data_IF_003162959710
#
_entry.id   IF_003162959710
#
_cell.length_a   1.000
_cell.length_b   1.000
_cell.length_c   1.000
_cell.angle_alpha   90.00
_cell.angle_beta   90.00
_cell.angle_gamma   90.00
#
_symmetry.space_group_name_H-M   'P 1'
#
loop_
_entity.id
_entity.type
_entity.pdbx_description
1 polymer ?
#
# COMPACT_ATOMS: atom_id res chain seq x y z
N UNK A 1 10.82 -25.62 32.18
CA UNK A 1 9.47 -24.81 32.29
C UNK A 1 9.63 -23.30 33.01
N UNK A 2 10.34 -22.50 31.92
CA UNK A 2 9.33 -22.55 30.47
C UNK A 2 10.03 -20.89 30.00
N UNK A 3 9.99 -20.83 28.69
CA UNK A 3 10.72 -19.80 27.48
C UNK A 3 9.93 -18.75 28.14
N UNK A 4 11.17 -17.85 28.36
CA UNK A 4 10.68 -16.34 27.80
C UNK A 4 10.98 -16.46 26.27
N UNK A 5 9.86 -16.04 25.82
CA UNK A 5 9.05 -15.91 24.58
C UNK A 5 7.98 -14.80 23.88
N UNK A 6 7.91 -13.83 24.86
CA UNK A 6 7.12 -12.78 24.54
C UNK A 6 7.93 -11.31 24.49
N UNK A 7 9.12 -10.91 24.00
CA UNK A 7 9.58 -9.77 23.89
C UNK A 7 10.07 -9.04 22.59
N UNK A 8 9.76 -10.15 22.02
CA UNK A 8 9.99 -9.54 20.21
C UNK A 8 9.16 -8.60 19.35
N UNK A 9 7.60 -8.39 19.85
CA UNK A 9 6.57 -7.68 19.37
C UNK A 9 6.80 -6.26 19.56
N UNK A 10 7.36 -5.79 20.86
CA UNK A 10 7.51 -4.38 21.20
C UNK A 10 8.57 -3.60 20.70
N UNK A 11 9.58 -3.84 19.62
CA UNK A 11 10.78 -3.36 19.52
C UNK A 11 10.50 -3.42 17.61
N UNK A 12 9.44 -3.87 17.15
CA UNK A 12 9.37 -3.56 15.86
C UNK A 12 9.04 -2.37 14.73
N UNK A 13 8.23 -1.75 15.80
CA UNK A 13 7.85 -0.61 15.05
C UNK A 13 9.11 0.95 15.46
N UNK A 14 9.66 0.98 15.85
CA UNK A 14 11.06 1.89 15.99
C UNK A 14 11.77 1.91 14.93
N UNK A 15 11.84 0.97 13.82
CA UNK A 15 12.84 1.01 12.62
C UNK A 15 11.49 1.35 11.51
N UNK A 16 10.21 1.88 11.62
CA UNK A 16 9.07 1.63 10.66
C UNK A 16 9.49 3.36 10.71
N UNK A 17 9.39 3.83 9.18
CA UNK A 17 9.24 5.13 9.11
C UNK A 17 7.50 5.79 9.05
N UNK A 18 7.40 6.33 10.04
CA UNK A 18 5.53 6.87 9.92
C UNK A 18 5.42 7.63 8.93
N UNK A 19 6.61 8.24 7.95
CA UNK A 19 6.07 9.08 6.84
C UNK A 19 5.90 8.53 5.97
N UNK A 20 6.67 7.56 5.56
CA UNK A 20 6.60 6.58 4.60
C UNK A 20 4.86 5.28 4.61
N UNK A 21 5.04 5.25 6.21
CA UNK A 21 3.72 4.66 6.00
C UNK A 21 2.34 5.79 5.54
N UNK A 22 2.33 6.85 5.91
CA UNK A 22 1.65 7.51 5.58
C UNK A 22 1.62 8.08 3.73
N UNK A 23 2.86 8.22 3.49
CA UNK A 23 2.80 7.92 1.92
C UNK A 23 2.37 7.03 1.13
N UNK A 24 2.48 6.04 1.68
CA UNK A 24 2.11 4.76 1.06
C UNK A 24 0.33 4.08 1.00
N UNK A 25 -0.40 5.49 2.78
CA UNK A 25 -1.51 5.06 2.59
C UNK A 25 -2.25 6.44 1.81
N UNK A 26 -1.53 7.29 1.55
CA UNK A 26 -1.97 8.36 0.63
C UNK A 26 -2.29 7.55 -0.61
N UNK A 27 -1.21 6.72 -1.28
CA UNK A 27 -0.72 6.14 -2.65
C UNK A 27 -1.09 4.90 -2.98
N UNK A 28 -1.81 3.95 -1.98
CA UNK A 28 -3.24 2.97 -2.20
C UNK A 28 -4.19 3.40 -2.55
N UNK A 29 -5.08 4.45 -1.73
CA UNK A 29 -6.51 5.06 -2.06
C UNK A 29 -6.49 5.69 -3.38
N UNK A 30 -5.40 6.25 -4.08
CA UNK A 30 -5.70 7.36 -4.98
C UNK A 30 -5.50 6.61 -6.25
N UNK A 31 -4.98 5.48 -6.56
CA UNK A 31 -5.72 4.48 -7.40
C UNK A 31 -7.49 3.90 -7.66
N UNK A 32 -7.81 4.05 -6.29
CA UNK A 32 -9.50 3.99 -6.14
C UNK A 32 -10.15 5.15 -6.49
N UNK A 33 -9.18 6.34 -6.11
CA UNK A 33 -9.98 7.56 -6.55
C UNK A 33 -9.89 7.62 -8.40
N UNK A 34 -9.30 6.74 -9.05
CA UNK A 34 -9.43 6.56 -10.32
C UNK A 34 -9.83 5.53 -10.67
N UNK A 35 -10.19 4.26 -10.13
CA UNK A 35 -10.91 3.51 -10.79
C UNK A 35 -12.12 3.29 -9.93
N UNK A 36 -12.40 3.86 -8.99
CA UNK A 36 -13.52 3.66 -8.21
C UNK A 36 -13.47 3.04 -7.09
N UNK A 37 -13.98 2.45 -5.70
CA UNK A 37 -13.93 1.73 -4.61
C UNK A 37 -14.30 0.23 -5.04
N UNK A 38 -13.24 -0.66 -5.56
CA UNK A 38 -13.75 -2.04 -5.94
C UNK A 38 -13.56 -3.05 -4.93
N UNK A 39 -14.74 -3.15 -4.27
CA UNK A 39 -14.77 -4.03 -3.33
C UNK A 39 -15.12 -5.78 -3.97
N UNK A 40 -14.76 -6.37 -2.69
CA UNK A 40 -15.48 -7.96 -2.88
C UNK A 40 -16.77 -8.34 -3.66
N UNK A 41 -17.78 -7.39 -2.80
CA UNK A 41 -19.13 -7.34 -3.81
C UNK A 41 -19.26 -7.15 -5.11
N UNK A 42 -18.48 -6.59 -5.88
CA UNK A 42 -17.64 -6.32 -7.47
C UNK A 42 -17.61 -7.49 -8.62
N UNK A 43 -17.35 -8.34 -7.68
CA UNK A 43 -17.09 -9.60 -8.75
C UNK A 43 -16.02 -9.70 -9.50
N UNK A 44 -14.96 -8.05 -8.62
CA UNK A 44 -13.56 -8.86 -9.90
C UNK A 44 -12.56 -9.46 -9.57
N UNK A 45 -12.14 -10.01 -10.27
CA UNK A 45 -10.79 -10.91 -9.91
C UNK A 45 -9.75 -9.53 -9.79
N UNK A 46 -9.22 -10.54 -8.47
CA UNK A 46 -7.71 -9.55 -8.03
C UNK A 46 -7.18 -8.96 -8.94
N UNK A 47 -6.96 -10.01 -10.04
CA UNK A 47 -5.76 -9.46 -11.50
C UNK A 47 -6.05 -8.32 -12.23
N UNK A 48 -7.79 -8.40 -12.26
CA UNK A 48 -8.57 -7.71 -13.19
C UNK A 48 -8.44 -6.16 -11.89
N UNK A 49 -8.46 -6.04 -10.98
CA UNK A 49 -8.13 -4.68 -9.77
C UNK A 49 -6.83 -4.54 -10.51
N UNK A 50 -5.87 -5.38 -9.66
CA UNK A 50 -4.56 -4.66 -10.05
C UNK A 50 -4.24 -4.25 -11.24
N UNK A 51 -4.47 -5.00 -12.52
CA UNK A 51 -4.53 -4.48 -14.05
C UNK A 51 -5.28 -2.65 -14.14
N UNK A 52 -6.55 -2.40 -13.34
CA UNK A 52 -7.13 -1.42 -13.52
C UNK A 52 -6.38 -0.55 -12.69
N UNK A 53 -5.85 -0.66 -11.55
CA UNK A 53 -5.02 0.41 -10.39
C UNK A 53 -3.96 0.64 -10.99
N UNK A 54 -3.10 -0.54 -11.85
CA UNK A 54 -1.73 -0.50 -12.28
C UNK A 54 -1.82 0.40 -13.75
N UNK A 55 -3.14 0.89 -14.54
CA UNK A 55 -3.48 1.87 -15.30
C UNK A 55 -3.93 3.36 -14.37
N UNK A 56 -4.46 3.41 -13.72
CA UNK A 56 -5.00 4.67 -12.76
C UNK A 56 -3.32 4.85 -12.52
N UNK A 57 -2.45 4.44 -12.04
CA UNK A 57 -1.28 4.84 -11.41
C UNK A 57 -0.26 5.59 -12.32
N UNK A 58 -0.52 4.83 -13.71
CA UNK A 58 0.10 4.74 -15.08
C UNK A 58 -0.37 6.44 -15.54
N UNK A 59 -1.93 6.71 -15.04
CA UNK A 59 -1.80 7.74 -15.74
C UNK A 59 -2.05 9.18 -14.87
N UNK A 60 -1.95 9.11 -13.54
CA UNK A 60 -1.25 9.85 -12.36
C UNK A 60 -0.03 10.20 -12.52
N UNK A 61 0.86 9.27 -12.87
CA UNK A 61 2.30 9.45 -13.01
C UNK A 61 2.47 10.15 -14.42
N UNK A 62 1.54 9.94 -15.12
CA UNK A 62 1.55 11.11 -16.83
C UNK A 62 0.88 12.24 -16.02
N UNK A 63 0.06 12.61 -15.51
CA UNK A 63 -0.59 14.05 -14.81
C UNK A 63 0.38 14.84 -14.09
N UNK A 64 1.11 13.61 -13.00
CA UNK A 64 2.20 14.76 -12.69
C UNK A 64 3.56 15.25 -13.21
N UNK A 65 3.06 15.20 -14.57
CA UNK A 65 4.45 15.45 -14.83
C UNK A 65 5.73 14.92 -15.35
N UNK A 66 5.61 13.89 -14.99
CA UNK A 66 6.75 12.63 -15.48
C UNK A 66 7.98 13.39 -14.35
N UNK A 67 8.40 12.52 -14.13
CA UNK A 67 9.65 13.31 -12.77
C UNK A 67 9.87 11.81 -11.86
N UNK A 68 10.87 12.30 -11.31
CA UNK A 68 11.63 10.86 -9.91
C UNK A 68 9.96 11.14 -8.71
N UNK A 69 9.29 12.12 -8.68
CA UNK A 69 7.85 11.73 -7.31
C UNK A 69 6.77 10.98 -8.05
N UNK A 70 6.67 10.82 -9.61
CA UNK A 70 5.80 9.68 -10.03
C UNK A 70 6.50 8.30 -10.14
N UNK A 71 7.89 7.96 -10.08
CA UNK A 71 8.61 7.00 -9.83
C UNK A 71 8.40 7.09 -8.20
N UNK A 72 8.67 7.99 -7.55
CA UNK A 72 8.14 7.25 -5.81
C UNK A 72 6.93 7.18 -5.80
N UNK A 73 5.98 7.60 -6.18
CA UNK A 73 4.50 7.10 -6.45
C UNK A 73 4.17 5.67 -6.84
N UNK A 74 4.93 5.35 -7.98
CA UNK A 74 4.94 3.59 -8.43
C UNK A 74 5.61 2.47 -7.46
N UNK A 75 6.41 3.18 -6.85
CA UNK A 75 7.40 2.36 -6.09
C UNK A 75 7.16 2.13 -5.18
N UNK A 76 6.06 2.96 -4.32
CA UNK A 76 5.58 2.92 -3.49
C UNK A 76 4.19 1.87 -3.23
N UNK A 77 3.54 2.25 -4.57
CA UNK A 77 2.17 1.45 -4.64
C UNK A 77 2.75 -0.20 -5.01
N UNK A 78 4.18 -0.52 -5.84
CA UNK A 78 4.52 -1.26 -6.14
C UNK A 78 4.93 -2.22 -4.72
N UNK A 79 5.14 -1.69 -4.10
CA UNK A 79 5.64 -2.01 -2.51
C UNK A 79 5.05 -2.40 -1.80
N UNK A 80 3.55 -1.69 -1.60
CA UNK A 80 2.33 -1.52 -0.88
C UNK A 80 1.72 -3.18 -1.39
N UNK A 81 1.66 -3.31 -3.15
CA UNK A 81 0.96 -4.39 -3.77
C UNK A 81 1.73 -5.64 -2.99
N UNK A 82 2.88 -5.33 -3.20
CA UNK A 82 4.18 -6.75 -3.08
C UNK A 82 3.96 -7.13 -1.91
N UNK A 83 3.35 -6.64 -0.64
CA UNK A 83 3.59 -6.58 0.79
C UNK A 83 5.17 -6.83 1.45
N UNK A 84 6.04 -6.28 0.98
CA UNK A 84 7.82 -6.80 0.77
C UNK A 84 8.12 -5.98 2.49
N UNK A 85 7.74 -4.83 2.20
CA UNK A 85 8.37 -3.77 3.47
C UNK A 85 7.16 -4.15 4.99
N UNK A 86 8.30 -4.11 5.98
CA UNK A 86 7.31 -3.64 7.31
C UNK A 86 6.55 -2.59 7.35
N UNK A 87 6.27 -1.34 6.16
CA UNK A 87 5.85 -0.20 6.28
C UNK A 87 4.50 -0.76 5.54
N UNK A 88 4.90 -1.74 4.40
CA UNK A 88 3.58 -2.26 3.91
C UNK A 88 2.80 -2.77 5.02
N UNK A 89 3.06 -3.99 5.10
CA UNK A 89 2.27 -4.91 5.78
C UNK A 89 1.45 -4.22 7.16
N UNK A 90 2.50 -3.05 7.97
CA UNK A 90 1.48 -2.15 8.74
C UNK A 90 0.27 -1.36 7.83
N UNK A 91 0.44 -0.49 7.00
CA UNK A 91 -0.28 -0.31 6.08
C UNK A 91 -1.67 -1.01 5.82
N UNK A 92 -1.39 -1.86 5.29
CA UNK A 92 -2.16 -3.08 4.49
C UNK A 92 -3.37 -4.13 5.99
N UNK A 93 -2.77 -3.84 7.33
CA UNK A 93 -3.25 -4.08 7.96
C UNK A 93 -4.31 -3.04 8.56
N UNK A 94 -3.72 -2.30 8.67
CA UNK A 94 -4.64 -0.40 8.76
C UNK A 94 -5.60 -0.71 8.20
N UNK A 95 -5.74 -0.35 6.86
CA UNK A 95 -6.55 -0.65 5.73
C UNK A 95 -7.35 -1.69 5.98
N UNK A 96 -7.42 -2.94 6.48
CA UNK A 96 -8.38 -3.66 6.83
C UNK A 96 -9.10 -3.26 8.27
N UNK A 97 -8.55 -2.38 8.95
CA UNK A 97 -9.08 -2.47 10.28
C UNK A 97 -9.92 -1.27 9.96
N UNK A 98 -10.52 -0.32 8.71
CA UNK A 98 -11.40 0.52 8.57
C UNK A 98 -12.15 -0.02 7.84
N UNK A 99 -12.07 -1.28 7.03
CA UNK A 99 -13.17 -1.73 6.22
C UNK A 99 -13.81 -3.03 7.32
#
# INVERSE_FOLDING_TARGET
YFQVSTFGKKLFISTISFFRCIKMAIVHDIAEAIVGDITPSCGVSKEEKNRRESEALEHMCKLLGGGERANEIAELWREYEANSSPEAKVVKDFDKLEM
#
